data_IF_718668840490
#
_entry.id   IF_718668840490
#
_cell.length_a   1.000
_cell.length_b   1.000
_cell.length_c   1.000
_cell.angle_alpha   90.00
_cell.angle_beta   90.00
_cell.angle_gamma   90.00
#
_symmetry.space_group_name_H-M   'P 1'
#
loop_
_entity.id
_entity.type
_entity.pdbx_description
1 polymer ?
#
# COMPACT_ATOMS: atom_id res chain seq x y z
N UNK A 1 -16.97 -6.44 8.68
CA UNK A 1 -15.76 -7.61 9.41
C UNK A 1 -14.51 -6.43 9.03
N UNK A 2 -13.30 -6.21 10.41
CA UNK A 2 -12.77 -5.28 10.68
C UNK A 2 -11.48 -6.16 9.61
N UNK A 3 -10.97 -4.96 8.83
CA UNK A 3 -9.63 -5.85 7.87
C UNK A 3 -8.53 -5.80 8.66
N UNK A 4 -8.75 -6.98 9.17
CA UNK A 4 -7.41 -7.62 9.77
C UNK A 4 -6.97 -8.79 8.69
N UNK A 5 -5.85 -8.56 8.47
CA UNK A 5 -5.50 -9.47 7.12
C UNK A 5 -4.67 -10.46 7.44
N UNK A 6 -5.66 -11.88 7.74
CA UNK A 6 -5.52 -12.47 8.38
C UNK A 6 -3.77 -13.31 8.68
N UNK A 7 -3.46 -13.59 9.53
CA UNK A 7 -2.09 -14.27 9.70
C UNK A 7 -1.37 -14.13 11.66
N UNK A 8 -0.47 -15.24 11.75
CA UNK A 8 0.51 -14.33 12.74
C UNK A 8 1.16 -13.63 12.94
N UNK A 9 0.37 -12.32 13.55
CA UNK A 9 1.08 -10.86 13.53
C UNK A 9 2.41 -10.89 14.54
N UNK A 10 2.72 -9.94 13.92
CA UNK A 10 3.90 -9.76 14.33
C UNK A 10 4.24 -9.06 15.64
N UNK A 11 4.53 -9.37 17.29
CA UNK A 11 4.06 -8.33 18.08
C UNK A 11 5.33 -7.65 18.66
N UNK A 12 6.81 -8.54 18.57
CA UNK A 12 7.86 -7.61 18.95
C UNK A 12 8.74 -7.82 17.46
N UNK A 13 9.23 -6.51 16.97
CA UNK A 13 9.99 -6.64 15.68
C UNK A 13 11.26 -6.83 16.16
N UNK A 14 13.08 -7.08 15.36
CA UNK A 14 13.89 -6.63 15.40
C UNK A 14 14.11 -5.47 15.74
N UNK A 15 15.35 -5.29 16.57
CA UNK A 15 15.75 -3.51 16.98
C UNK A 15 17.02 -3.43 16.26
N UNK A 16 17.57 -4.10 15.41
CA UNK A 16 18.56 -3.81 14.14
C UNK A 16 18.40 -4.39 13.17
N UNK A 17 19.41 -4.10 12.16
CA UNK A 17 19.88 -4.82 10.54
C UNK A 17 18.18 -4.28 9.70
N UNK A 18 18.69 -4.42 8.04
CA UNK A 18 17.68 -4.54 7.25
C UNK A 18 17.09 -5.66 6.56
N UNK A 19 15.69 -5.60 6.33
CA UNK A 19 15.43 -6.48 5.75
C UNK A 19 14.60 -6.20 4.54
N UNK A 20 14.77 -7.10 3.33
CA UNK A 20 14.11 -6.93 1.96
C UNK A 20 13.09 -7.94 1.59
N UNK A 21 11.67 -7.43 1.93
CA UNK A 21 11.41 -8.16 1.07
C UNK A 21 10.51 -8.35 -0.27
N UNK A 22 10.57 -9.63 -0.66
CA UNK A 22 10.42 -9.67 -2.35
C UNK A 22 8.89 -10.78 -2.19
N UNK A 23 8.15 -10.10 -3.39
CA UNK A 23 6.87 -10.87 -3.50
C UNK A 23 6.16 -10.21 -4.47
N UNK A 24 5.00 -9.74 -4.60
CA UNK A 24 3.90 -9.85 -5.48
C UNK A 24 2.72 -8.35 -5.35
N UNK A 25 2.75 -7.54 -6.12
CA UNK A 25 1.73 -6.82 -5.74
C UNK A 25 0.55 -7.06 -7.31
N UNK A 26 -0.99 -6.68 -6.91
CA UNK A 26 -1.94 -7.01 -7.61
C UNK A 26 -2.96 -6.32 -7.76
N UNK A 27 -3.34 -5.94 -8.92
CA UNK A 27 -5.15 -5.66 -8.95
C UNK A 27 -6.19 -6.35 -9.29
N UNK A 28 -7.01 -6.43 -9.42
CA UNK A 28 -8.26 -7.45 -10.04
C UNK A 28 -7.73 -8.03 -11.29
N UNK A 29 -6.82 -7.55 -11.71
CA UNK A 29 -6.73 -7.62 -13.31
C UNK A 29 -4.99 -7.50 -13.70
N UNK A 30 -4.11 -7.60 -12.91
CA UNK A 30 -2.25 -7.04 -13.09
C UNK A 30 -1.90 -7.86 -11.92
N UNK A 31 -0.85 -8.02 -12.52
CA UNK A 31 0.34 -8.67 -11.06
C UNK A 31 1.53 -7.72 -11.86
N UNK A 32 2.34 -7.54 -10.40
CA UNK A 32 3.84 -7.27 -10.75
C UNK A 32 4.71 -8.11 -9.21
N UNK A 33 5.70 -6.65 -9.41
CA UNK A 33 6.64 -7.72 -8.79
C UNK A 33 6.65 -6.64 -7.31
N UNK A 34 6.62 -7.30 -6.16
CA UNK A 34 6.73 -6.02 -4.76
C UNK A 34 8.79 -6.22 -4.56
N UNK A 35 9.25 -5.05 -4.23
CA UNK A 35 10.29 -5.46 -3.39
C UNK A 35 10.04 -3.92 -2.43
N UNK A 36 10.24 -4.17 -1.05
CA UNK A 36 9.97 -3.42 0.09
C UNK A 36 11.58 -3.61 1.08
N UNK A 37 11.58 -2.43 1.54
CA UNK A 37 12.72 -2.75 2.49
C UNK A 37 12.35 -2.18 3.70
N UNK A 38 12.78 -2.70 4.68
CA UNK A 38 12.82 -2.07 6.51
C UNK A 38 13.94 -2.02 6.91
N UNK A 39 14.49 -0.61 7.70
CA UNK A 39 15.39 -0.43 8.60
C UNK A 39 15.10 -0.93 9.93
N UNK A 40 15.03 -1.69 10.52
CA UNK A 40 15.06 -2.32 12.43
C UNK A 40 14.92 -1.15 13.16
N UNK A 41 16.16 -0.83 13.24
CA UNK A 41 16.77 0.50 13.56
C UNK A 41 16.23 1.74 13.78
N UNK A 42 15.95 2.26 12.77
CA UNK A 42 15.20 3.34 12.34
C UNK A 42 13.51 3.18 12.32
N UNK A 43 13.47 1.89 12.15
CA UNK A 43 11.95 1.50 12.56
C UNK A 43 10.91 2.34 11.07
N UNK A 44 11.88 2.15 10.04
CA UNK A 44 10.89 2.88 8.82
C UNK A 44 11.15 2.00 7.97
N UNK A 45 10.22 2.09 7.18
CA UNK A 45 10.80 1.50 5.58
C UNK A 45 10.23 1.85 4.51
N UNK A 46 10.49 1.55 3.05
CA UNK A 46 9.74 2.15 1.92
C UNK A 46 10.30 0.74 1.32
N UNK A 47 9.25 1.19 -0.41
CA UNK A 47 9.67 0.46 -1.17
C UNK A 47 9.04 0.72 -2.77
N UNK A 48 8.83 -0.46 -3.77
CA UNK A 48 8.07 -0.31 -4.86
C UNK A 48 7.36 -1.24 -5.20
N UNK A 49 6.28 -1.27 -6.08
CA UNK A 49 5.63 -2.14 -6.90
C UNK A 49 6.25 -1.90 -8.46
N UNK A 50 6.38 -2.86 -9.35
CA UNK A 50 6.60 -2.78 -10.79
C UNK A 50 5.58 -3.67 -11.36
N UNK A 51 5.64 -3.47 -12.53
CA UNK A 51 5.26 -4.63 -13.52
C UNK A 51 3.60 -4.54 -13.96
N UNK A 52 2.89 -3.67 -13.00
CA UNK A 52 1.75 -3.64 -12.84
C UNK A 52 1.83 -2.74 -14.41
N UNK A 53 1.02 -3.78 -15.34
CA UNK A 53 1.03 -3.43 -16.89
C UNK A 53 -0.21 -1.46 -16.61
N UNK A 54 0.71 -0.83 -17.73
CA UNK A 54 -0.20 0.91 -17.54
C UNK A 54 -0.12 1.50 -16.48
N UNK A 55 -0.15 1.06 -15.41
CA UNK A 55 0.30 1.69 -13.71
C UNK A 55 1.52 2.71 -13.94
N UNK A 56 2.85 1.96 -14.63
CA UNK A 56 3.99 2.57 -13.90
C UNK A 56 4.33 1.57 -12.82
N UNK A 57 5.55 2.32 -12.32
CA UNK A 57 6.28 2.15 -10.88
C UNK A 57 5.26 3.14 -9.64
N UNK A 58 5.00 1.97 -8.97
CA UNK A 58 4.49 2.61 -7.74
C UNK A 58 5.16 2.79 -6.79
N UNK A 59 5.76 3.71 -6.46
CA UNK A 59 6.64 3.84 -5.02
C UNK A 59 5.91 3.72 -4.04
N UNK A 60 6.24 3.36 -2.98
CA UNK A 60 5.73 3.16 -1.50
C UNK A 60 6.73 4.00 -0.93
N UNK A 61 6.47 5.07 -0.90
CA UNK A 61 6.98 6.21 0.31
C UNK A 61 7.30 5.84 1.44
N UNK A 62 8.19 6.63 2.06
CA UNK A 62 8.89 6.47 3.67
C UNK A 62 8.02 6.27 4.49
N UNK A 63 7.76 5.32 5.12
CA UNK A 63 6.80 5.49 6.59
C UNK A 63 7.70 4.91 7.98
N UNK A 64 7.01 5.23 8.78
CA UNK A 64 7.12 4.99 10.21
C UNK A 64 6.58 3.23 10.89
N UNK A 65 7.47 2.55 11.13
CA UNK A 65 6.57 1.63 11.92
C UNK A 65 5.76 2.13 13.22
N UNK A 66 4.32 1.62 12.99
CA UNK A 66 3.32 2.22 13.99
C UNK A 66 2.33 0.99 14.67
N UNK A 67 1.79 1.09 15.69
CA UNK A 67 0.73 0.19 15.79
C UNK A 67 -0.65 1.01 15.42
N UNK A 68 -1.37 0.91 14.62
CA UNK A 68 -2.59 1.73 14.25
C UNK A 68 -3.19 1.70 15.51
N UNK A 69 -3.96 3.39 15.46
CA UNK A 69 -4.92 3.40 16.70
C UNK A 69 -4.14 3.21 18.50
N UNK A 70 -3.07 3.03 18.38
CA UNK A 70 -1.99 2.60 19.79
C UNK A 70 -2.82 1.13 20.45
N UNK A 71 -3.44 0.47 19.66
CA UNK A 71 -4.55 -0.93 20.13
C UNK A 71 -4.00 -2.58 19.44
N UNK A 72 -3.40 -3.09 20.36
CA UNK A 72 -3.11 -3.84 20.97
C UNK A 72 -3.57 -5.23 19.64
N UNK A 73 -5.24 -4.87 19.78
CA UNK A 73 -5.64 -5.58 18.58
C UNK A 73 -5.43 -5.65 17.15
N UNK A 74 -4.09 -4.89 17.03
CA UNK A 74 -3.50 -4.60 15.93
C UNK A 74 -2.39 -5.12 15.88
N UNK A 75 -2.11 -6.02 14.61
CA UNK A 75 -0.36 -6.04 13.87
C UNK A 75 0.46 -4.78 13.99
N UNK A 76 1.65 -4.78 14.16
CA UNK A 76 2.77 -3.78 13.58
C UNK A 76 3.06 -3.72 12.28
N UNK A 77 3.12 -2.40 11.65
CA UNK A 77 2.70 -2.15 10.49
C UNK A 77 3.42 -0.68 10.20
N UNK A 78 3.28 -0.12 8.47
CA UNK A 78 3.03 0.73 8.26
C UNK A 78 2.36 1.68 7.43
N UNK A 79 1.85 3.36 7.69
CA UNK A 79 1.19 3.94 6.97
C UNK A 79 1.94 4.83 5.85
N UNK A 80 1.92 4.84 5.44
CA UNK A 80 2.37 6.36 4.37
C UNK A 80 1.82 6.48 2.79
N UNK A 81 2.55 7.54 2.47
CA UNK A 81 2.14 7.80 0.81
C UNK A 81 2.63 7.06 -0.14
N UNK A 82 1.66 7.23 -1.11
CA UNK A 82 2.25 6.37 -2.62
C UNK A 82 2.12 6.84 -3.75
N UNK A 83 3.42 7.05 -4.44
CA UNK A 83 3.45 7.55 -5.59
C UNK A 83 3.47 7.34 -6.99
N UNK A 84 3.44 7.74 -8.25
CA UNK A 84 2.99 6.84 -9.26
C UNK A 84 3.43 8.01 -10.02
N UNK A 85 4.86 7.62 -10.46
CA UNK A 85 5.33 8.72 -11.22
C UNK A 85 4.84 9.00 -12.87
N UNK A 86 4.25 7.86 -13.34
CA UNK A 86 3.57 8.29 -14.55
C UNK A 86 2.08 8.68 -14.19
N UNK A 87 1.87 9.34 -13.35
CA UNK A 87 0.42 9.76 -13.12
C UNK A 87 0.25 10.80 -12.57
N UNK A 88 1.31 11.51 -11.98
CA UNK A 88 1.47 12.56 -11.37
C UNK A 88 1.16 13.85 -11.98
N UNK A 89 0.79 14.24 -13.21
CA UNK A 89 0.57 14.95 -13.80
C UNK A 89 -0.45 15.01 -13.99
N UNK A 90 -1.69 14.26 -13.34
CA UNK A 90 -2.71 14.26 -13.81
C UNK A 90 -3.79 13.84 -12.44
N UNK A 91 -3.17 14.55 -11.20
CA UNK A 91 -3.38 14.51 -9.77
C UNK A 91 -4.35 13.52 -9.21
N UNK A 92 -3.53 12.19 -8.88
CA UNK A 92 -3.57 11.33 -8.43
C UNK A 92 -2.85 11.45 -6.91
N UNK A 93 -3.42 10.88 -6.11
CA UNK A 93 -2.92 10.28 -4.80
C UNK A 93 -3.34 9.47 -4.61
N UNK A 94 -1.92 9.09 -3.39
CA UNK A 94 -2.24 7.44 -3.19
C UNK A 94 -1.60 7.29 -1.17
N UNK A 95 -1.84 6.23 -0.87
CA UNK A 95 -1.50 5.96 0.05
C UNK A 95 -1.41 4.46 0.49
N UNK A 96 -0.65 3.60 1.20
CA UNK A 96 -0.46 2.88 1.52
C UNK A 96 -0.55 1.83 3.25
N UNK A 97 -1.12 0.85 3.43
CA UNK A 97 -0.92 0.19 4.68
C UNK A 97 -0.43 -1.07 4.63
N UNK A 98 0.90 -1.44 5.03
CA UNK A 98 0.91 -3.35 5.41
C UNK A 98 1.32 -3.16 6.76
N UNK A 99 1.05 -4.40 7.33
CA UNK A 99 1.38 -5.65 8.26
C UNK A 99 2.37 -6.73 8.15
N UNK A 100 3.22 -6.73 9.39
CA UNK A 100 4.06 -7.65 9.42
C UNK A 100 3.58 -8.95 10.42
N UNK A 101 3.86 -9.83 9.50
CA UNK A 101 3.48 -11.36 10.00
C UNK A 101 4.74 -12.16 10.39
N UNK A 102 4.50 -12.94 11.42
CA UNK A 102 5.68 -14.48 11.43
C UNK A 102 6.54 -13.62 12.82
N UNK A 103 7.24 -14.60 14.07
CA UNK A 103 7.25 -14.20 15.17
C UNK A 103 8.72 -13.05 14.74
N UNK A 104 9.78 -12.66 13.90
CA UNK A 104 10.45 -12.11 13.79
C UNK A 104 9.76 -11.10 12.09
N UNK A 105 8.82 -10.57 12.04
CA UNK A 105 8.46 -10.28 10.40
C UNK A 105 9.15 -10.64 9.60
N UNK A 106 9.13 -12.03 9.30
CA UNK A 106 9.50 -12.89 8.28
C UNK A 106 8.60 -12.19 6.71
N UNK A 107 7.58 -11.66 7.35
CA UNK A 107 6.80 -11.45 6.08
C UNK A 107 5.85 -10.23 5.94
N UNK A 108 5.06 -9.71 5.05
CA UNK A 108 4.41 -8.43 5.00
C UNK A 108 3.02 -8.91 4.41
N UNK A 109 1.84 -8.14 4.49
CA UNK A 109 1.23 -7.84 3.77
C UNK A 109 0.01 -6.83 3.70
N UNK A 110 -0.55 -6.07 2.72
CA UNK A 110 -0.74 -4.91 2.41
C UNK A 110 -1.71 -4.37 1.44
N UNK A 111 -2.39 -2.81 1.56
CA UNK A 111 -3.18 -3.14 1.05
C UNK A 111 -2.66 -1.54 0.38
N UNK A 112 -2.52 -0.93 -0.74
CA UNK A 112 -2.55 0.39 -1.55
C UNK A 112 -3.61 0.75 -2.24
N UNK A 113 -3.69 2.44 -2.12
CA UNK A 113 -4.90 2.56 -2.84
C UNK A 113 -4.56 3.81 -3.81
N UNK A 114 -4.62 4.10 -5.30
CA UNK A 114 -4.24 5.42 -6.13
C UNK A 114 -6.16 5.66 -5.72
N UNK A 115 -6.15 7.31 -5.90
CA UNK A 115 -7.62 8.07 -5.76
C UNK A 115 -6.95 8.97 -6.99
N UNK A 116 -7.50 8.96 -8.31
CA UNK A 116 -7.63 9.87 -9.14
C UNK A 116 -8.81 11.41 -8.90
N UNK A 117 -8.44 12.64 -8.75
CA UNK A 117 -9.48 13.76 -8.73
C UNK A 117 -9.08 14.31 -10.18
N UNK A 118 -10.50 14.06 -10.93
CA UNK A 118 -10.04 14.53 -11.99
C UNK A 118 -10.08 16.39 -12.66
N UNK A 119 -9.34 16.68 -13.45
CA UNK A 119 -9.54 17.97 -13.29
C UNK A 119 -9.74 18.48 -14.21
N UNK A 120 -10.10 17.81 -15.66
CA UNK A 120 -11.18 17.92 -16.71
C UNK A 120 -11.32 16.75 -17.45
N UNK A 121 -12.37 16.79 -18.49
CA UNK A 121 -12.38 15.36 -19.48
C UNK A 121 -11.38 15.14 -20.12
N UNK A 122 -10.07 15.83 -20.29
CA UNK A 122 -9.22 15.37 -21.44
C UNK A 122 -7.64 14.91 -20.67
N UNK A 123 -7.94 14.80 -19.32
CA UNK A 123 -7.07 14.20 -19.11
C UNK A 123 -6.83 12.41 -18.46
N UNK A 124 -5.75 11.94 -19.07
CA UNK A 124 -5.82 10.13 -19.17
C UNK A 124 -6.36 9.99 -17.65
N UNK A 125 -7.08 8.94 -17.97
CA UNK A 125 -8.01 8.34 -16.56
C UNK A 125 -7.64 7.04 -16.38
N UNK A 126 -7.33 6.92 -15.06
CA UNK A 126 -7.10 5.64 -14.25
C UNK A 126 -7.85 4.41 -14.54
N UNK A 127 -9.59 4.84 -14.83
CA UNK A 127 -10.23 4.16 -15.36
C UNK A 127 -10.46 3.21 -17.12
N UNK A 128 -9.10 4.24 -17.72
CA UNK A 128 -9.46 3.76 -19.03
C UNK A 128 -8.15 2.83 -19.21
N UNK A 129 -7.43 2.38 -17.51
CA UNK A 129 -6.17 1.41 -17.33
C UNK A 129 -6.91 -0.20 -16.79
N UNK A 130 -7.61 0.51 -15.80
CA UNK A 130 -8.36 -0.75 -14.98
C UNK A 130 -9.51 -0.53 -14.44
N UNK A 131 -10.38 -1.34 -14.02
CA UNK A 131 -11.59 -1.28 -13.50
C UNK A 131 -11.57 -0.80 -12.56
N UNK A 132 -11.99 0.83 -11.57
CA UNK A 132 -12.67 0.98 -10.69
C UNK A 132 -12.81 0.69 -9.58
N UNK A 133 -12.07 0.28 -8.20
CA UNK A 133 -12.48 -0.04 -7.31
C UNK A 133 -13.03 0.89 -6.47
N UNK A 134 -13.94 1.14 -5.87
CA UNK A 134 -14.55 1.90 -4.78
C UNK A 134 -13.79 1.81 -3.55
N UNK A 135 -12.96 2.57 -3.53
CA UNK A 135 -12.91 3.32 -1.76
C UNK A 135 -14.36 3.82 -1.26
N UNK A 136 -14.96 2.76 -0.49
CA UNK A 136 -16.12 3.45 0.45
C UNK A 136 -15.31 3.82 1.54
N UNK A 137 -15.39 5.09 2.35
CA UNK A 137 -15.17 5.27 3.88
C UNK A 137 -16.00 4.47 4.50
N UNK A 138 -14.81 3.87 5.94
CA UNK A 138 -15.07 3.02 6.52
C UNK A 138 -14.50 3.27 8.12
N UNK A 139 -14.97 3.56 9.03
CA UNK A 139 -14.77 4.34 10.29
C UNK A 139 -13.49 3.56 10.81
N UNK A 140 -12.96 2.51 10.01
CA UNK A 140 -11.87 1.78 10.70
C UNK A 140 -10.59 1.29 9.44
N UNK A 141 -10.54 2.21 8.62
CA UNK A 141 -10.10 2.69 7.32
C UNK A 141 -8.39 2.79 8.14
N UNK A 142 -7.44 3.39 7.50
CA UNK A 142 -5.94 3.75 7.87
C UNK A 142 -5.38 4.44 6.77
N UNK A 143 -5.95 4.49 5.58
CA UNK A 143 -5.78 5.43 4.39
C UNK A 143 -6.83 6.62 4.66
N UNK A 144 -6.87 7.39 5.58
CA UNK A 144 -7.98 8.26 5.95
C UNK A 144 -7.09 9.53 5.30
N UNK A 145 -6.30 9.81 4.61
CA UNK A 145 -6.13 11.23 4.01
C UNK A 145 -6.16 11.00 2.51
N UNK A 146 -6.90 9.64 1.96
CA UNK A 146 -7.39 9.91 0.79
C UNK A 146 -8.43 10.38 0.84
N UNK A 147 -9.19 10.67 -0.74
CA UNK A 147 -10.62 11.66 -0.54
C UNK A 147 -11.22 10.23 -0.87
N UNK A 148 -12.89 11.06 -0.40
CA UNK A 148 -13.84 9.58 -0.72
C UNK A 148 -13.71 9.69 -2.76
N UNK A 149 -14.03 8.11 -2.82
CA UNK A 149 -14.48 7.42 -4.21
C UNK A 149 -15.38 7.38 -4.60
N UNK A 150 -15.97 7.61 -5.57
CA UNK A 150 -17.73 7.06 -5.92
C UNK A 150 -17.31 5.87 -7.06
N UNK A 151 -17.48 4.87 -6.12
CA UNK A 151 -17.06 3.31 -7.11
C UNK A 151 -18.25 3.78 -8.76
N UNK A 152 -17.45 3.50 -9.78
CA UNK A 152 -17.86 3.40 -10.99
C UNK A 152 -18.72 4.84 -11.74
N UNK A 153 -18.25 5.79 -10.90
CA UNK A 153 -18.23 7.14 -11.83
C UNK A 153 -17.33 7.63 -11.97
N UNK A 154 -16.51 7.49 -13.61
CA UNK A 154 -15.44 8.67 -13.27
C UNK A 154 -15.38 9.69 -14.14
N UNK A 155 -16.16 10.37 -13.88
CA UNK A 155 -17.03 11.86 -13.75
C UNK A 155 -16.42 12.03 -12.97
N UNK A 156 -16.14 11.63 -11.56
CA UNK A 156 -15.98 12.13 -9.76
C UNK A 156 -14.40 11.28 -9.77
N UNK A 157 -14.73 11.55 -8.34
CA UNK A 157 -12.88 10.79 -7.87
C UNK A 157 -13.26 9.17 -7.94
N UNK A 158 -12.47 8.71 -8.04
CA UNK A 158 -12.13 7.02 -8.29
C UNK A 158 -11.17 6.39 -7.81
N UNK A 159 -10.85 5.16 -7.51
CA UNK A 159 -10.16 4.47 -6.72
C UNK A 159 -9.52 3.30 -7.76
N UNK A 160 -8.24 2.40 -7.29
CA UNK A 160 -7.96 1.60 -7.56
C UNK A 160 -7.11 1.00 -6.67
N UNK A 161 -7.31 -0.22 -6.06
CA UNK A 161 -7.00 -0.23 -5.39
C UNK A 161 -5.89 -1.73 -5.53
N UNK A 162 -5.23 -1.84 -4.99
CA UNK A 162 -3.94 -2.82 -5.35
C UNK A 162 -3.66 -3.75 -3.75
N UNK A 163 -3.21 -4.32 -3.63
CA UNK A 163 -3.56 -5.45 -2.95
C UNK A 163 -1.59 -6.25 -3.03
N UNK A 164 -0.72 -6.15 -1.87
CA UNK A 164 0.68 -6.55 -1.95
C UNK A 164 1.28 -7.69 -0.43
N UNK A 165 1.82 -8.50 -0.98
CA UNK A 165 2.69 -9.33 0.35
C UNK A 165 3.88 -10.19 -0.57
N UNK A 166 4.92 -9.98 0.16
CA UNK A 166 5.73 -10.96 0.35
C UNK A 166 7.23 -11.55 1.64
N UNK A 167 8.23 -11.71 1.41
CA UNK A 167 8.60 -12.61 2.29
C UNK A 167 10.20 -12.35 2.44
N UNK A 168 10.77 -12.06 3.56
CA UNK A 168 12.14 -11.45 3.43
C UNK A 168 13.33 -12.63 3.79
N UNK A 169 14.62 -12.78 3.07
CA UNK A 169 15.68 -13.81 3.80
C UNK A 169 15.99 -12.96 4.81
N UNK A 170 17.31 -13.38 5.22
CA UNK A 170 17.75 -13.39 6.34
C UNK A 170 17.91 -11.54 6.58
N UNK A 171 17.99 -11.05 7.97
CA UNK A 171 18.56 -9.70 8.33
C UNK A 171 19.59 -9.51 7.79
N UNK A 172 19.90 -8.42 7.31
CA UNK A 172 21.58 -7.93 7.07
C UNK A 172 21.86 -6.70 8.13
N UNK A 173 22.83 -7.18 9.29
CA UNK A 173 23.28 -6.30 10.13
C UNK A 173 24.53 -5.40 9.82
#
# INVERSE_FOLDING_TARGET
>A
MDGRFGGFETKVLPTEGNATYKGVGFTAERQGDLTYTVDFAKKEGEGEISGLKDLGTLHLDKGNIVRPYNYDGWGLGINSSMTAKEWKDQNVTGQYQLFFYGPNAEEIAGVATLVQTPSDNATKKLSDVLPTTGYSDGPRNILQDLPTTYPNNPSEKFGIDIGFGGTRGEIQK
#
